data_IF_208442705433
#
_entry.id   IF_208442705433
#
_cell.length_a   1.000
_cell.length_b   1.000
_cell.length_c   1.000
_cell.angle_alpha   90.00
_cell.angle_beta   90.00
_cell.angle_gamma   90.00
#
_symmetry.space_group_name_H-M   'P 1'
#
loop_
_entity.id
_entity.type
_entity.pdbx_description
1 polymer ?
#
# COMPACT_ATOMS: atom_id res chain seq x y z
N UNK A 1 11.03 -38.29 11.99
CA UNK A 1 9.96 -38.96 11.90
C UNK A 1 8.80 -37.19 12.32
N UNK A 2 7.47 -37.76 12.01
CA UNK A 2 6.53 -36.04 12.40
C UNK A 2 5.81 -36.85 13.02
N UNK A 3 5.06 -36.03 14.52
CA UNK A 3 4.39 -36.22 15.29
C UNK A 3 3.82 -34.83 15.65
N UNK A 4 3.01 -35.27 16.74
CA UNK A 4 2.50 -34.18 17.57
C UNK A 4 3.12 -33.64 18.91
N UNK A 5 3.24 -32.70 19.67
CA UNK A 5 3.72 -32.68 20.60
C UNK A 5 2.74 -32.20 21.43
N UNK A 6 2.19 -32.36 22.81
CA UNK A 6 1.47 -31.35 23.34
C UNK A 6 1.94 -31.59 25.19
N UNK A 7 2.24 -30.05 25.19
CA UNK A 7 2.97 -29.30 26.46
C UNK A 7 2.46 -28.22 27.19
N UNK A 8 0.54 -28.69 27.00
CA UNK A 8 0.47 -27.18 28.27
C UNK A 8 0.61 -25.86 27.66
N UNK A 9 1.30 -25.49 26.47
CA UNK A 9 1.98 -24.94 25.84
C UNK A 9 0.71 -23.38 26.05
N UNK A 10 0.22 -22.10 26.75
CA UNK A 10 -0.45 -21.44 26.59
C UNK A 10 -0.89 -20.03 25.80
N UNK A 11 0.91 -19.77 25.18
CA UNK A 11 1.14 -19.02 24.68
C UNK A 11 1.84 -19.24 23.05
N UNK A 12 2.11 -19.15 22.12
CA UNK A 12 2.73 -19.44 21.04
C UNK A 12 4.41 -19.05 21.26
N UNK A 13 4.41 -17.80 21.68
CA UNK A 13 5.83 -16.79 22.14
C UNK A 13 6.62 -18.02 22.68
N UNK A 14 6.07 -18.67 23.79
CA UNK A 14 6.48 -19.49 24.82
C UNK A 14 7.53 -21.27 23.76
N UNK A 15 6.62 -20.90 22.53
CA UNK A 15 7.41 -22.28 22.15
C UNK A 15 7.32 -21.98 20.03
N UNK A 16 8.34 -21.31 19.57
CA UNK A 16 8.18 -20.24 18.42
C UNK A 16 8.52 -21.40 17.19
N UNK A 17 8.01 -21.60 16.18
CA UNK A 17 7.99 -22.40 14.73
C UNK A 17 10.25 -22.61 14.54
N UNK A 18 10.39 -23.67 14.93
CA UNK A 18 11.96 -23.95 14.55
C UNK A 18 12.99 -24.36 15.98
N UNK A 19 11.92 -23.98 17.09
CA UNK A 19 12.62 -23.91 17.88
C UNK A 19 13.40 -24.99 18.24
N UNK A 20 14.35 -25.71 19.31
CA UNK A 20 14.66 -26.75 19.79
C UNK A 20 14.23 -27.74 20.77
N UNK A 21 14.17 -28.75 21.27
CA UNK A 21 12.96 -29.32 22.33
C UNK A 21 13.79 -30.35 22.65
N UNK A 22 14.53 -30.69 23.91
CA UNK A 22 15.42 -31.41 24.67
C UNK A 22 14.63 -31.84 25.90
N UNK A 23 15.29 -33.07 26.92
CA UNK A 23 14.93 -33.21 27.47
C UNK A 23 15.20 -32.74 28.65
N UNK A 24 14.31 -33.02 29.76
CA UNK A 24 15.04 -31.78 31.49
C UNK A 24 16.15 -32.44 31.74
N UNK A 25 16.08 -33.38 31.83
CA UNK A 25 17.55 -34.42 32.37
C UNK A 25 18.72 -34.00 31.45
N UNK A 26 18.48 -34.26 30.21
CA UNK A 26 19.93 -33.95 29.15
C UNK A 26 19.59 -32.94 28.10
N UNK A 27 19.38 -31.87 29.39
CA UNK A 27 19.26 -30.74 28.10
C UNK A 27 20.89 -30.46 27.42
N UNK A 28 20.71 -30.29 25.81
CA UNK A 28 21.79 -29.31 24.95
C UNK A 28 21.88 -28.18 25.29
N UNK A 29 23.10 -27.95 25.38
CA UNK A 29 23.61 -26.40 25.74
C UNK A 29 23.47 -25.76 24.52
N UNK A 30 23.73 -26.10 23.19
CA UNK A 30 23.52 -25.37 21.87
C UNK A 30 22.11 -26.06 21.17
N UNK A 31 21.70 -25.26 20.98
CA UNK A 31 20.04 -25.37 20.44
C UNK A 31 20.67 -25.58 18.61
N UNK A 32 19.91 -26.51 18.09
CA UNK A 32 20.09 -27.13 16.67
C UNK A 32 19.79 -25.93 15.81
N UNK A 33 20.59 -25.83 14.38
CA UNK A 33 20.30 -24.86 13.52
C UNK A 33 19.02 -25.06 13.47
N UNK A 34 17.96 -24.04 13.65
CA UNK A 34 16.15 -23.75 13.66
C UNK A 34 16.40 -23.50 12.08
N UNK A 35 14.91 -23.21 11.84
CA UNK A 35 14.49 -22.81 10.96
C UNK A 35 14.59 -21.27 10.62
N UNK A 36 15.51 -20.11 9.62
CA UNK A 36 15.91 -19.40 9.43
C UNK A 36 14.40 -18.47 9.51
N UNK A 37 14.29 -17.22 10.47
CA UNK A 37 12.86 -16.50 10.47
C UNK A 37 12.69 -15.88 9.31
N UNK A 38 11.20 -16.39 8.65
CA UNK A 38 10.61 -15.85 7.77
C UNK A 38 10.28 -14.15 8.18
N UNK A 39 11.16 -13.00 7.30
CA UNK A 39 10.87 -11.54 7.34
C UNK A 39 10.25 -11.30 6.95
N UNK A 40 8.69 -10.64 6.79
CA UNK A 40 8.01 -10.22 5.99
C UNK A 40 8.70 -8.68 5.38
N UNK A 41 7.90 -8.78 4.10
CA UNK A 41 8.90 -7.85 3.14
C UNK A 41 7.83 -7.08 2.71
N UNK A 42 6.71 -7.00 2.66
CA UNK A 42 5.60 -6.39 2.26
C UNK A 42 4.63 -5.26 3.45
N UNK A 43 4.20 -4.32 3.54
CA UNK A 43 3.59 -4.42 5.00
C UNK A 43 2.08 -3.49 4.39
N UNK A 44 0.81 -3.11 4.68
CA UNK A 44 0.14 -3.00 4.80
C UNK A 44 -0.79 -2.43 6.05
N UNK A 45 -1.42 -1.55 6.18
CA UNK A 45 -2.46 -1.29 7.32
C UNK A 45 -3.48 -1.51 7.04
N UNK A 46 -4.50 -2.70 7.57
CA UNK A 46 -5.71 -2.86 7.75
C UNK A 46 -6.68 -2.54 8.91
N UNK A 47 -8.01 -1.66 8.47
CA UNK A 47 -8.47 -1.24 9.55
C UNK A 47 -9.65 -1.68 9.38
N UNK A 48 -10.64 -1.84 10.86
CA UNK A 48 -12.26 -2.28 10.35
C UNK A 48 -12.89 -0.73 10.09
N UNK A 49 -14.35 -0.87 9.05
CA UNK A 49 -14.57 -0.28 8.80
C UNK A 49 -15.34 0.75 9.85
N UNK A 50 -15.89 -0.16 11.14
CA UNK A 50 -16.56 0.34 12.25
C UNK A 50 -15.36 -0.20 13.19
N UNK A 51 -15.16 1.35 14.43
CA UNK A 51 -14.75 1.20 15.49
C UNK A 51 -14.71 0.36 16.63
N UNK A 52 -16.24 -0.53 16.16
CA UNK A 52 -16.58 -1.10 17.61
C UNK A 52 -15.78 -3.16 17.13
N UNK A 53 -15.54 -3.06 15.78
CA UNK A 53 -14.95 -4.39 15.62
C UNK A 53 -13.47 -4.73 15.76
N UNK A 54 -12.61 -3.35 15.96
CA UNK A 54 -11.25 -3.51 16.72
C UNK A 54 -10.85 -4.43 17.36
N UNK A 55 -11.05 -5.14 18.77
CA UNK A 55 -11.24 -5.91 19.62
C UNK A 55 -11.45 -7.16 18.45
N UNK A 56 -12.63 -7.08 18.60
CA UNK A 56 -12.73 -8.76 16.99
C UNK A 56 -11.53 -8.76 16.16
N UNK A 57 -11.40 -7.60 15.85
CA UNK A 57 -9.84 -8.09 15.06
C UNK A 57 -8.83 -8.54 15.39
N UNK A 58 -8.44 -7.54 16.55
CA UNK A 58 -7.37 -8.33 17.51
C UNK A 58 -7.50 -9.68 17.90
N UNK A 59 -8.27 -10.48 18.08
CA UNK A 59 -8.27 -11.52 18.51
C UNK A 59 -8.24 -12.19 16.78
N UNK A 60 -8.75 -12.23 16.09
CA UNK A 60 -9.17 -12.56 14.61
C UNK A 60 -7.67 -12.98 14.63
N UNK A 61 -6.40 -11.81 14.30
CA UNK A 61 -4.92 -12.00 14.40
C UNK A 61 -4.43 -12.72 15.10
N UNK A 62 -4.85 -12.44 16.56
CA UNK A 62 -4.13 -13.91 16.96
C UNK A 62 -4.32 -14.95 17.03
N UNK A 63 -5.39 -15.15 16.52
CA UNK A 63 -5.90 -16.91 15.85
C UNK A 63 -5.09 -17.17 14.96
N UNK A 64 -5.00 -16.46 13.66
CA UNK A 64 -4.30 -16.34 12.36
C UNK A 64 -3.14 -16.94 12.79
N UNK A 65 -2.24 -16.11 13.69
CA UNK A 65 -1.03 -15.96 13.78
C UNK A 65 -1.06 -17.76 14.68
N UNK A 66 -1.34 -18.46 14.88
CA UNK A 66 -1.40 -19.83 15.74
C UNK A 66 -0.78 -20.35 14.47
N UNK A 67 -1.42 -20.21 12.84
CA UNK A 67 -1.28 -21.02 11.74
C UNK A 67 -0.76 -20.75 10.66
N UNK A 68 -0.07 -19.39 11.25
CA UNK A 68 0.30 -18.44 10.15
C UNK A 68 1.84 -17.78 11.20
N UNK A 69 2.85 -18.32 11.29
CA UNK A 69 4.61 -17.90 12.26
C UNK A 69 4.93 -16.95 11.00
N UNK A 70 4.36 -17.05 9.95
CA UNK A 70 4.89 -15.52 9.20
C UNK A 70 4.39 -14.37 9.82
N UNK A 71 2.73 -13.96 9.86
CA UNK A 71 2.33 -13.14 9.92
C UNK A 71 2.65 -12.10 11.47
N UNK A 72 3.24 -10.78 10.85
CA UNK A 72 4.00 -9.74 12.44
C UNK A 72 2.69 -8.94 11.94
N UNK A 73 2.06 -8.28 12.97
CA UNK A 73 1.38 -7.10 13.30
C UNK A 73 1.68 -6.46 14.20
N UNK A 74 1.63 -5.15 14.20
CA UNK A 74 1.00 -4.31 15.07
C UNK A 74 0.05 -2.66 15.48
N UNK A 75 0.04 -2.39 16.72
CA UNK A 75 -0.94 -1.57 16.25
C UNK A 75 -0.69 -0.33 15.65
N UNK A 76 -1.48 0.02 14.99
CA UNK A 76 -1.40 1.40 14.09
C UNK A 76 -2.35 2.32 14.30
N UNK A 77 -2.50 3.32 14.45
CA UNK A 77 -3.75 4.94 14.03
C UNK A 77 -3.16 5.44 12.95
N UNK A 78 -4.44 5.63 12.54
CA UNK A 78 -4.71 6.29 11.21
C UNK A 78 -5.63 7.70 11.50
N UNK A 79 -5.38 8.90 11.09
CA UNK A 79 -6.31 10.08 11.20
C UNK A 79 -7.84 9.87 10.74
N UNK A 80 -7.66 9.30 9.31
CA UNK A 80 -8.41 9.22 8.24
C UNK A 80 -9.56 7.74 9.06
N UNK A 81 -9.48 6.81 9.52
CA UNK A 81 -9.12 5.38 9.68
C UNK A 81 -9.62 5.04 10.61
N UNK A 82 -8.98 5.58 11.92
CA UNK A 82 -9.21 5.15 13.42
C UNK A 82 -7.80 4.28 13.51
N UNK A 83 -8.58 3.24 14.26
CA UNK A 83 -7.52 2.19 15.12
C UNK A 83 -7.67 1.09 14.05
N UNK A 84 -6.17 0.43 14.03
CA UNK A 84 -6.14 -0.44 12.95
C UNK A 84 -4.77 -1.50 13.81
N UNK A 85 -4.22 -2.14 12.58
CA UNK A 85 -3.38 -2.91 12.63
C UNK A 85 -2.33 -2.78 11.49
N UNK A 86 -0.75 -2.48 11.72
CA UNK A 86 -0.19 -2.57 10.40
C UNK A 86 0.71 -3.95 10.09
N UNK A 87 0.80 -4.38 9.19
CA UNK A 87 0.86 -5.85 8.94
C UNK A 87 1.61 -6.52 7.97
N UNK A 88 2.43 -7.12 8.41
CA UNK A 88 4.09 -7.55 7.79
C UNK A 88 3.65 -9.09 7.12
N UNK A 89 3.78 -9.05 5.43
CA UNK A 89 3.47 -10.04 4.50
C UNK A 89 4.62 -10.73 3.96
N UNK A 90 4.49 -11.77 3.84
CA UNK A 90 5.63 -12.55 2.68
C UNK A 90 5.58 -11.95 1.20
N UNK A 91 4.41 -11.42 0.67
CA UNK A 91 4.06 -11.16 -0.37
C UNK A 91 2.48 -10.60 -0.80
N UNK A 92 2.37 -10.24 -2.01
CA UNK A 92 1.14 -9.65 -2.26
C UNK A 92 -0.10 -10.70 -2.28
N UNK A 93 -0.24 -12.30 -2.52
CA UNK A 93 -0.42 -12.94 -2.06
C UNK A 93 -1.05 -13.49 -0.52
N UNK A 94 -0.11 -13.36 -0.18
CA UNK A 94 -0.33 -13.40 1.31
C UNK A 94 -1.00 -12.79 1.98
N UNK A 95 -0.76 -11.36 1.44
CA UNK A 95 -1.53 -10.00 2.39
C UNK A 95 -3.30 -10.32 1.96
N UNK A 96 -3.38 -10.69 0.19
CA UNK A 96 -4.80 -11.33 0.23
C UNK A 96 -5.39 -12.63 0.62
N UNK A 97 -4.56 -13.63 0.76
CA UNK A 97 -5.35 -14.48 1.91
C UNK A 97 -5.51 -14.23 3.07
N UNK A 98 -4.65 -13.36 3.85
CA UNK A 98 -4.89 -13.24 4.94
C UNK A 98 -5.96 -12.32 5.30
N UNK A 99 -6.56 -11.20 4.15
CA UNK A 99 -7.10 -10.64 4.35
C UNK A 99 -8.71 -11.15 3.92
N UNK A 100 -8.71 -12.04 2.70
CA UNK A 100 -9.95 -12.58 2.25
C UNK A 100 -9.95 -14.09 3.91
N UNK A 101 -9.65 -14.43 4.48
CA UNK A 101 -9.35 -15.43 5.50
C UNK A 101 -10.29 -14.54 7.16
N UNK A 102 -9.44 -12.89 7.10
CA UNK A 102 -10.27 -12.39 8.18
C UNK A 102 -11.49 -12.20 8.03
N UNK A 103 -12.31 -11.34 6.48
CA UNK A 103 -13.20 -11.47 5.81
C UNK A 103 -13.98 -12.20 6.02
N UNK A 104 -14.19 -13.77 5.44
CA UNK A 104 -14.52 -14.82 5.34
C UNK A 104 -14.54 -15.54 6.95
N UNK A 105 -13.72 -15.74 7.72
CA UNK A 105 -13.81 -16.21 8.39
C UNK A 105 -14.04 -16.18 10.00
N UNK A 106 -14.18 -14.77 10.19
CA UNK A 106 -13.75 -13.86 11.25
C UNK A 106 -15.24 -12.55 10.94
N UNK A 107 -15.83 -12.56 9.99
CA UNK A 107 -16.58 -11.57 9.36
C UNK A 107 -16.77 -10.04 9.82
N UNK A 108 -15.52 -9.88 8.98
CA UNK A 108 -14.67 -8.19 9.71
C UNK A 108 -14.70 -7.56 7.89
N UNK A 109 -15.21 -6.36 8.09
CA UNK A 109 -15.19 -5.67 7.45
C UNK A 109 -13.77 -5.00 7.30
N UNK A 110 -12.93 -4.87 6.25
CA UNK A 110 -11.68 -4.44 6.42
C UNK A 110 -11.30 -3.20 5.24
N UNK A 111 -10.57 -2.24 5.41
CA UNK A 111 -9.95 -0.92 4.85
C UNK A 111 -8.68 -1.28 4.53
N UNK A 112 -7.88 -1.84 3.42
CA UNK A 112 -6.68 -1.99 2.77
C UNK A 112 -6.31 -0.97 2.60
N UNK A 113 -4.87 -0.04 3.32
CA UNK A 113 -4.23 0.85 2.91
C UNK A 113 -2.91 0.43 1.69
N UNK A 114 -2.29 1.25 1.02
CA UNK A 114 -1.52 0.43 -0.10
C UNK A 114 -0.48 -0.28 0.69
N UNK A 115 0.39 -1.26 0.29
CA UNK A 115 1.37 -1.99 0.44
C UNK A 115 2.25 -0.88 0.39
N UNK A 116 3.02 -1.26 1.28
CA UNK A 116 4.74 -0.61 1.24
C UNK A 116 5.41 -1.74 1.28
N UNK A 117 7.07 -1.32 1.36
CA UNK A 117 8.00 -1.91 1.81
C UNK A 117 8.95 -1.25 2.68
N UNK A 118 9.55 -2.21 3.45
CA UNK A 118 10.97 -1.27 4.26
C UNK A 118 11.87 -0.33 3.43
N UNK A 119 11.94 0.63 4.06
CA UNK A 119 12.81 1.61 3.65
C UNK A 119 13.68 1.70 4.17
N UNK A 120 15.61 2.02 4.07
CA UNK A 120 16.42 2.29 5.04
C UNK A 120 16.31 4.22 5.09
N UNK A 121 16.16 5.04 6.13
CA UNK A 121 17.00 6.10 6.10
C UNK A 121 17.88 6.18 6.67
N UNK A 122 19.27 7.06 6.26
CA UNK A 122 20.34 7.45 6.66
C UNK A 122 19.99 9.48 7.43
N UNK A 123 20.17 9.06 8.46
CA UNK A 123 19.83 10.61 9.01
C UNK A 123 20.75 11.43 8.67
N UNK A 124 20.90 13.14 8.58
CA UNK A 124 21.89 13.78 8.67
C UNK A 124 23.37 13.98 10.14
N UNK A 125 22.93 13.01 11.16
CA UNK A 125 23.72 12.45 11.67
C UNK A 125 24.54 11.09 11.80
N UNK A 126 24.24 10.62 10.55
CA UNK A 126 24.89 9.35 10.49
C UNK A 126 23.99 7.67 10.91
N UNK A 127 22.75 8.14 11.49
CA UNK A 127 22.24 6.91 12.25
C UNK A 127 21.25 6.42 11.21
N UNK A 128 21.04 5.01 10.96
CA UNK A 128 20.29 3.91 9.86
C UNK A 128 18.61 3.93 10.69
N UNK A 129 17.69 4.13 9.91
CA UNK A 129 16.56 3.76 10.99
C UNK A 129 15.75 2.89 9.58
N UNK A 130 14.65 2.34 9.77
CA UNK A 130 13.67 1.33 8.76
C UNK A 130 12.65 1.80 9.09
N UNK A 131 11.90 2.16 8.42
CA UNK A 131 10.19 2.55 7.95
C UNK A 131 9.65 1.69 7.09
N UNK A 132 8.45 1.75 7.26
CA UNK A 132 7.58 0.85 6.41
C UNK A 132 6.36 1.47 6.78
N UNK A 133 6.22 2.51 6.88
CA UNK A 133 4.66 3.42 6.86
C UNK A 133 5.56 4.98 6.15
N UNK A 134 4.63 5.55 4.77
CA UNK A 134 4.76 7.09 5.11
C UNK A 134 4.59 7.97 6.31
N UNK A 135 4.06 7.69 7.16
CA UNK A 135 3.98 8.51 8.33
C UNK A 135 4.71 8.22 9.26
N UNK A 136 5.62 7.10 9.32
CA UNK A 136 6.98 7.04 10.24
C UNK A 136 7.62 7.86 9.32
N UNK A 137 7.86 8.46 8.38
CA UNK A 137 8.72 9.17 7.62
C UNK A 137 9.12 10.49 8.06
N UNK A 138 10.76 10.85 8.75
CA UNK A 138 11.29 12.09 9.34
C UNK A 138 11.11 12.98 8.53
N UNK A 139 11.49 14.37 9.17
CA UNK A 139 11.36 15.54 8.36
C UNK A 139 12.25 15.27 6.80
N UNK A 140 12.27 15.80 5.99
CA UNK A 140 12.98 16.10 4.47
C UNK A 140 14.38 16.55 5.14
N UNK A 141 14.40 17.42 5.88
CA UNK A 141 15.83 18.41 6.40
C UNK A 141 16.43 17.21 7.43
N UNK A 142 15.99 16.18 7.54
CA UNK A 142 16.45 15.34 8.84
C UNK A 142 17.65 14.05 7.58
N UNK A 143 16.58 13.93 6.37
CA UNK A 143 17.26 12.68 5.85
C UNK A 143 18.42 13.17 5.14
N UNK A 144 19.82 11.89 5.22
CA UNK A 144 20.42 12.67 4.10
C UNK A 144 20.71 11.59 3.01
N UNK A 145 20.00 10.19 3.48
CA UNK A 145 19.94 9.38 2.36
C UNK A 145 18.64 8.65 2.41
N UNK A 146 17.88 8.48 1.25
CA UNK A 146 16.84 7.47 1.48
C UNK A 146 17.45 6.44 0.60
N UNK A 147 16.90 5.09 0.82
CA UNK A 147 17.43 4.10 0.50
C UNK A 147 16.28 2.85 0.18
N UNK A 148 15.97 2.41 -0.67
CA UNK A 148 14.92 1.54 -1.39
C UNK A 148 15.71 -0.54 -1.42
N UNK A 149 14.88 -1.00 -0.99
CA UNK A 149 15.23 -2.43 -1.07
C UNK A 149 15.05 -2.33 -2.78
N UNK A 150 16.24 -3.29 -3.03
CA UNK A 150 16.50 -3.71 -4.89
C UNK A 150 16.89 -5.31 -4.55
N UNK A 151 15.78 -5.62 -5.42
CA UNK A 151 15.30 -7.48 -5.46
C UNK A 151 16.06 -7.62 -6.84
N UNK A 152 16.99 -9.32 -7.00
CA UNK A 152 17.30 -9.84 -8.18
C UNK A 152 16.39 -10.65 -8.71
N UNK A 153 15.14 -10.20 -9.66
CA UNK A 153 14.25 -11.07 -10.46
C UNK A 153 15.08 -11.91 -11.17
N UNK A 154 14.99 -13.29 -11.15
CA UNK A 154 15.10 -13.89 -12.45
C UNK A 154 13.59 -14.65 -13.02
N UNK A 155 13.26 -13.92 -14.49
CA UNK A 155 12.00 -13.88 -14.91
C UNK A 155 12.32 -15.11 -16.20
N UNK A 156 11.53 -16.24 -16.16
CA UNK A 156 11.68 -17.25 -17.19
C UNK A 156 10.10 -16.50 -18.23
N UNK A 157 10.72 -16.35 -19.78
CA UNK A 157 9.40 -16.31 -20.55
C UNK A 157 10.08 -17.34 -21.48
N UNK A 158 9.03 -17.59 -22.57
CA UNK A 158 9.06 -17.65 -24.61
C UNK A 158 9.87 -16.20 -24.81
N UNK A 159 10.41 -16.77 -26.12
CA UNK A 159 11.35 -16.14 -26.66
C UNK A 159 10.34 -14.83 -27.56
N UNK A 160 8.91 -15.02 -27.93
CA UNK A 160 8.19 -14.35 -28.12
C UNK A 160 7.55 -13.08 -27.32
N UNK A 161 7.97 -12.98 -26.34
CA UNK A 161 7.40 -12.35 -25.21
C UNK A 161 8.65 -11.65 -24.31
N UNK A 162 9.61 -11.41 -24.58
CA UNK A 162 11.20 -11.03 -24.40
C UNK A 162 11.18 -9.85 -24.17
N UNK A 163 10.70 -9.30 -25.40
CA UNK A 163 10.49 -7.73 -25.75
C UNK A 163 9.51 -7.02 -25.08
N UNK A 164 8.22 -7.42 -24.99
CA UNK A 164 7.38 -7.07 -23.81
C UNK A 164 7.63 -6.82 -22.60
N UNK A 165 8.21 -8.20 -21.64
CA UNK A 165 9.04 -8.40 -20.68
C UNK A 165 10.26 -7.39 -20.08
N UNK A 166 10.99 -6.71 -21.23
CA UNK A 166 12.19 -6.72 -20.70
C UNK A 166 11.38 -4.62 -21.36
N UNK A 167 10.43 -4.23 -21.83
CA UNK A 167 10.03 -3.27 -21.84
C UNK A 167 9.02 -2.63 -20.62
N UNK A 168 8.90 -3.88 -19.94
CA UNK A 168 7.91 -4.13 -18.51
C UNK A 168 8.91 -3.29 -17.34
N UNK A 169 9.74 -4.14 -17.43
CA UNK A 169 11.00 -4.35 -16.37
C UNK A 169 11.77 -2.68 -16.49
N UNK A 170 12.32 -2.21 -17.90
CA UNK A 170 12.66 -0.87 -18.17
C UNK A 170 11.73 0.00 -17.14
N UNK A 171 10.60 -0.02 -17.74
CA UNK A 171 9.52 0.93 -16.72
C UNK A 171 9.23 0.68 -15.45
N UNK A 172 9.40 -0.10 -14.51
CA UNK A 172 9.96 -0.64 -13.36
C UNK A 172 10.83 -0.15 -13.25
N UNK A 173 11.87 0.82 -13.40
CA UNK A 173 13.22 1.08 -13.27
C UNK A 173 14.19 0.06 -13.21
N UNK A 174 14.00 -1.21 -14.01
CA UNK A 174 14.91 -2.40 -13.81
C UNK A 174 16.21 -2.23 -14.26
N UNK A 175 17.24 -2.51 -13.98
CA UNK A 175 18.50 -2.73 -14.49
C UNK A 175 18.92 -4.07 -15.12
N UNK A 176 18.83 -4.29 -16.32
CA UNK A 176 19.30 -5.82 -16.75
C UNK A 176 20.59 -6.63 -16.36
N UNK A 177 20.84 -7.07 -15.81
CA UNK A 177 22.03 -8.05 -15.60
C UNK A 177 22.66 -9.15 -16.73
N UNK A 178 22.02 -10.12 -16.78
CA UNK A 178 21.86 -11.39 -17.90
C UNK A 178 20.48 -11.92 -18.44
N UNK A 179 20.76 -11.90 -20.08
CA UNK A 179 19.88 -12.56 -20.21
C UNK A 179 20.23 -13.67 -21.43
N UNK A 180 19.73 -14.95 -20.80
CA UNK A 180 20.34 -16.39 -21.47
C UNK A 180 19.40 -17.21 -22.42
N UNK A 181 19.53 -17.45 -23.33
CA UNK A 181 18.60 -18.27 -24.43
C UNK A 181 18.89 -19.74 -24.20
N UNK A 182 17.47 -20.35 -23.70
CA UNK A 182 17.43 -22.09 -23.61
C UNK A 182 16.57 -22.94 -24.49
N UNK A 183 16.97 -22.62 -25.87
CA UNK A 183 16.38 -23.08 -26.77
C UNK A 183 15.11 -22.43 -26.79
N UNK A 184 13.22 -22.49 -26.40
CA UNK A 184 12.21 -21.73 -26.72
C UNK A 184 12.11 -20.93 -25.24
N UNK A 185 12.71 -20.75 -24.32
CA UNK A 185 12.74 -20.36 -22.67
C UNK A 185 13.90 -19.52 -23.08
N UNK A 186 13.77 -18.22 -22.49
CA UNK A 186 14.57 -17.56 -21.81
C UNK A 186 14.64 -17.20 -20.67
N UNK A 187 15.30 -16.90 -20.19
CA UNK A 187 16.02 -16.51 -18.66
C UNK A 187 16.38 -14.89 -18.89
N UNK A 188 15.99 -14.05 -18.17
CA UNK A 188 15.95 -12.85 -18.18
C UNK A 188 16.19 -12.40 -16.53
N UNK A 189 17.30 -11.84 -16.02
CA UNK A 189 17.75 -11.43 -14.51
C UNK A 189 17.70 -9.74 -14.49
N UNK A 190 17.22 -9.53 -13.97
CA UNK A 190 17.05 -7.90 -13.54
C UNK A 190 17.08 -7.69 -11.83
N UNK A 191 17.72 -6.64 -11.80
CA UNK A 191 18.02 -5.68 -10.29
C UNK A 191 16.50 -4.84 -10.54
N UNK A 192 15.63 -4.90 -9.94
CA UNK A 192 13.96 -3.95 -9.70
C UNK A 192 14.16 -3.51 -8.25
N UNK A 193 13.84 -2.30 -7.78
CA UNK A 193 13.12 -1.75 -6.85
C UNK A 193 12.19 -2.92 -6.12
N UNK A 194 11.89 -3.03 -5.14
CA UNK A 194 10.60 -3.78 -4.79
C UNK A 194 9.53 -3.70 -4.62
N UNK A 195 9.74 -2.23 -4.25
CA UNK A 195 8.64 -1.22 -4.20
C UNK A 195 7.83 -1.49 -5.76
N UNK A 196 8.44 -1.25 -6.48
CA UNK A 196 7.89 -1.17 -8.06
C UNK A 196 7.24 -2.81 -8.55
N UNK A 197 7.56 -3.91 -7.79
CA UNK A 197 7.21 -5.12 -8.22
C UNK A 197 6.25 -5.56 -7.41
N UNK A 198 5.96 -4.86 -6.08
CA UNK A 198 4.84 -5.56 -5.05
C UNK A 198 3.38 -4.78 -5.88
N UNK A 199 3.22 -3.69 -5.81
CA UNK A 199 2.14 -3.20 -6.47
C UNK A 199 1.20 -3.76 -7.70
N UNK A 200 1.96 -3.78 -9.24
CA UNK A 200 1.21 -4.34 -10.13
C UNK A 200 2.30 -5.12 -11.20
N UNK A 201 3.57 -5.41 -10.88
CA UNK A 201 4.29 -6.27 -11.82
C UNK A 201 3.71 -7.34 -11.98
N UNK A 202 3.32 -8.35 -11.23
CA UNK A 202 3.07 -9.93 -11.93
C UNK A 202 2.27 -9.87 -12.30
N UNK A 203 0.72 -8.99 -12.32
CA UNK A 203 -0.27 -8.78 -13.16
C UNK A 203 0.52 -8.45 -14.47
N UNK A 204 0.94 -7.30 -14.27
CA UNK A 204 1.34 -6.78 -15.60
C UNK A 204 2.23 -7.89 -16.56
N UNK A 205 2.86 -8.52 -15.70
CA UNK A 205 3.54 -9.84 -16.23
C UNK A 205 3.42 -10.44 -17.04
N UNK A 206 2.05 -11.50 -16.20
CA UNK A 206 1.23 -12.53 -17.07
C UNK A 206 0.74 -11.92 -17.93
N UNK A 207 0.36 -10.24 -18.21
CA UNK A 207 -0.63 -9.45 -19.07
C UNK A 207 0.13 -9.52 -20.38
N UNK A 208 1.32 -8.84 -20.12
CA UNK A 208 2.38 -8.75 -21.38
C UNK A 208 2.60 -9.98 -21.99
N UNK A 209 2.90 -11.25 -20.92
CA UNK A 209 3.49 -12.43 -21.21
C UNK A 209 2.35 -13.41 -21.70
N UNK A 210 1.31 -13.27 -21.77
CA UNK A 210 0.01 -13.81 -22.04
C UNK A 210 0.12 -15.23 -20.75
N UNK A 211 0.63 -14.91 -19.80
CA UNK A 211 0.64 -16.21 -19.01
C UNK A 211 1.54 -17.27 -18.94
N UNK A 212 2.61 -17.05 -19.99
CA UNK A 212 3.80 -17.41 -20.02
C UNK A 212 5.36 -16.82 -19.34
N UNK A 213 5.25 -16.15 -18.54
CA UNK A 213 6.15 -15.69 -17.85
C UNK A 213 6.32 -15.82 -16.83
N UNK A 214 6.89 -16.77 -15.81
CA UNK A 214 7.25 -17.08 -14.37
C UNK A 214 8.84 -16.25 -13.99
N UNK A 215 7.99 -15.66 -12.38
CA UNK A 215 9.32 -14.87 -11.86
C UNK A 215 9.82 -15.45 -10.49
N UNK A 216 11.11 -15.62 -9.83
CA UNK A 216 11.02 -15.46 -9.06
C UNK A 216 12.50 -14.45 -8.37
N UNK A 217 12.43 -14.26 -7.26
CA UNK A 217 12.92 -13.12 -6.48
C UNK A 217 14.10 -13.12 -5.42
N UNK A 218 15.35 -12.72 -4.99
CA UNK A 218 15.70 -12.72 -3.56
C UNK A 218 16.53 -11.38 -3.50
N UNK A 219 15.86 -10.71 -2.34
CA UNK A 219 16.19 -9.41 -1.79
C UNK A 219 17.87 -9.49 -1.92
N UNK A 220 18.17 -8.63 -2.47
CA UNK A 220 19.87 -7.91 -2.67
C UNK A 220 20.57 -7.07 -1.93
N UNK A 221 20.04 -6.22 -1.87
CA UNK A 221 20.38 -4.99 -1.03
C UNK A 221 19.71 -3.70 -1.02
N UNK A 222 20.37 -2.54 0.19
CA UNK A 222 19.53 -1.52 0.42
C UNK A 222 20.85 -0.31 -0.86
N UNK A 223 19.44 0.61 -1.74
CA UNK A 223 20.22 1.40 -2.59
C UNK A 223 19.26 2.71 -2.55
N UNK A 224 20.77 3.59 -2.54
CA UNK A 224 20.28 5.39 -2.25
C UNK A 224 19.26 5.45 -3.24
N UNK A 225 18.40 5.85 -3.38
CA UNK A 225 17.15 6.44 -4.49
C UNK A 225 16.43 7.85 -4.03
N UNK A 226 16.05 8.59 -5.13
CA UNK A 226 15.85 9.58 -4.91
C UNK A 226 14.31 9.61 -5.00
N UNK A 227 13.35 8.86 -3.61
CA UNK A 227 12.36 8.78 -3.23
C UNK A 227 11.64 10.32 -2.24
N UNK A 228 10.18 10.44 -2.37
CA UNK A 228 9.59 11.38 -1.76
C UNK A 228 8.47 11.11 -1.31
N UNK A 229 7.67 11.52 -0.55
CA UNK A 229 6.41 11.20 0.23
C UNK A 229 5.78 12.17 -0.76
N UNK A 230 4.40 11.68 -1.39
CA UNK A 230 3.43 11.98 -2.24
C UNK A 230 2.17 11.66 -1.11
N UNK A 231 1.73 13.28 -1.09
CA UNK A 231 0.29 13.34 -0.20
C UNK A 231 -0.66 13.24 -0.76
N UNK A 232 -1.76 13.11 -0.78
CA UNK A 232 -3.20 13.17 -0.96
C UNK A 232 -4.29 14.06 0.08
N UNK A 233 -4.52 15.31 -0.43
CA UNK A 233 -5.12 15.70 0.45
C UNK A 233 -6.79 16.39 -0.38
N UNK A 234 -7.72 16.28 0.96
CA UNK A 234 -9.27 16.38 0.06
C UNK A 234 -9.88 17.03 0.37
N UNK A 235 -10.30 18.77 -0.14
CA UNK A 235 -10.51 19.58 0.84
C UNK A 235 -9.35 20.66 1.66
N UNK A 236 -8.53 19.96 1.21
CA UNK A 236 -7.08 20.37 1.82
C UNK A 236 -7.09 20.14 3.25
N UNK A 237 -7.74 18.53 3.80
CA UNK A 237 -7.40 18.06 4.67
C UNK A 237 -6.33 16.89 4.24
N UNK A 238 -5.36 16.33 4.98
CA UNK A 238 -4.16 15.68 4.12
C UNK A 238 -5.12 14.00 5.05
N UNK A 239 -5.12 13.25 4.19
CA UNK A 239 -5.15 11.89 4.02
C UNK A 239 -4.44 10.67 4.31
N UNK A 240 -4.10 10.59 5.58
CA UNK A 240 -2.33 9.40 5.77
C UNK A 240 -2.67 8.63 5.09
N UNK A 241 -3.61 7.66 5.22
CA UNK A 241 -3.68 6.60 5.13
C UNK A 241 -3.76 6.14 3.20
N UNK A 242 -3.70 7.35 2.50
CA UNK A 242 -3.30 7.45 0.91
C UNK A 242 -2.19 8.28 1.15
N UNK A 243 -1.15 8.18 2.03
CA UNK A 243 0.02 8.59 1.23
C UNK A 243 0.87 7.76 0.98
N UNK A 244 1.49 7.74 -0.02
CA UNK A 244 2.66 6.70 -0.35
C UNK A 244 4.41 7.42 -0.42
N UNK A 245 5.08 6.52 -0.79
CA UNK A 245 6.49 6.68 -0.90
C UNK A 245 6.92 6.14 -2.36
N UNK A 246 7.55 7.43 -3.22
CA UNK A 246 8.04 6.95 -4.72
C UNK A 246 8.94 7.24 -5.09
N UNK A 247 9.21 7.41 -6.76
CA UNK A 247 10.42 7.77 -7.20
C UNK A 247 10.06 9.18 -7.30
N UNK A 248 10.91 10.18 -7.13
CA UNK A 248 10.48 11.46 -7.65
C UNK A 248 10.29 11.81 -9.23
N UNK A 249 10.62 10.92 -10.01
CA UNK A 249 10.06 11.42 -11.41
C UNK A 249 9.12 10.59 -11.97
N UNK A 250 7.95 10.09 -11.43
CA UNK A 250 6.78 9.17 -11.77
C UNK A 250 5.99 9.80 -10.71
N UNK A 251 6.61 10.99 -9.71
CA UNK A 251 5.73 11.66 -8.83
C UNK A 251 4.22 12.25 -9.46
N UNK A 252 4.63 13.33 -10.48
CA UNK A 252 3.57 13.86 -10.99
C UNK A 252 2.61 13.35 -11.97
N UNK A 253 3.47 12.25 -12.63
CA UNK A 253 1.87 11.08 -13.57
C UNK A 253 1.20 10.59 -12.47
N UNK A 254 1.53 9.58 -11.34
CA UNK A 254 1.25 9.08 -10.14
C UNK A 254 0.22 9.79 -9.42
N UNK A 255 0.56 10.82 -9.02
CA UNK A 255 0.09 12.09 -8.33
C UNK A 255 -1.96 12.34 -9.13
N UNK A 256 -1.18 12.52 -10.27
CA UNK A 256 -2.67 12.75 -11.44
C UNK A 256 -3.51 11.90 -11.75
N UNK A 257 -2.70 10.63 -11.78
CA UNK A 257 -3.94 9.00 -12.19
C UNK A 257 -4.61 9.22 -10.83
N UNK A 258 -3.40 8.88 -9.71
CA UNK A 258 -4.50 8.83 -8.21
C UNK A 258 -5.52 9.68 -7.97
N UNK A 259 -5.07 11.02 -8.41
CA UNK A 259 -6.37 12.49 -8.19
C UNK A 259 -7.47 12.21 -9.30
N UNK A 260 -7.16 11.81 -10.35
CA UNK A 260 -8.24 11.30 -11.66
C UNK A 260 -9.29 10.08 -11.12
N UNK A 261 -8.57 8.89 -10.75
CA UNK A 261 -9.45 7.73 -10.06
C UNK A 261 -9.95 8.11 -8.86
N UNK A 262 -9.73 8.84 -7.51
CA UNK A 262 -10.44 9.35 -7.07
C UNK A 262 -11.31 10.20 -7.18
N UNK A 263 -11.63 10.98 -8.33
CA UNK A 263 -12.32 11.93 -8.85
C UNK A 263 -13.90 11.12 -9.30
N UNK A 264 -13.63 10.45 -9.66
CA UNK A 264 -14.76 9.10 -10.30
C UNK A 264 -14.92 8.62 -9.17
N UNK A 265 -14.47 7.95 -7.98
CA UNK A 265 -14.46 6.92 -6.59
C UNK A 265 -15.79 7.71 -5.72
N UNK A 266 -15.37 9.36 -5.41
CA UNK A 266 -15.42 10.04 -4.53
C UNK A 266 -16.82 10.29 -5.27
N UNK A 267 -18.07 10.14 -4.38
CA UNK A 267 -19.56 10.50 -4.92
C UNK A 267 -19.97 12.23 -4.85
N UNK A 268 -20.04 12.09 -5.65
CA UNK A 268 -20.84 14.39 -5.96
C UNK A 268 -21.59 14.12 -4.29
N UNK A 269 -21.12 15.38 -3.84
CA UNK A 269 -21.61 16.01 -2.60
C UNK A 269 -21.96 17.20 -2.65
N UNK A 270 -23.18 17.76 -2.00
CA UNK A 270 -23.82 19.23 -1.76
C UNK A 270 -22.75 20.29 -1.84
N UNK A 271 -21.56 20.20 -1.87
CA UNK A 271 -20.01 21.07 -2.29
C UNK A 271 -19.16 20.56 -2.92
N UNK A 272 -18.59 21.37 -4.07
CA UNK A 272 -16.94 20.99 -4.45
C UNK A 272 -16.22 20.39 -3.50
N UNK A 273 -15.68 19.21 -3.96
CA UNK A 273 -14.63 18.20 -3.18
C UNK A 273 -13.08 18.51 -4.11
N UNK A 274 -12.51 19.04 -3.59
CA UNK A 274 -11.03 19.26 -3.98
C UNK A 274 -10.20 17.78 -4.09
N UNK A 275 -9.65 17.18 -4.71
CA UNK A 275 -8.54 16.44 -4.31
C UNK A 275 -7.25 16.86 -4.96
N UNK A 276 -6.31 16.68 -4.32
CA UNK A 276 -5.37 17.46 -4.54
C UNK A 276 -3.73 16.42 -4.06
N UNK A 277 -2.70 16.35 -5.09
CA UNK A 277 -1.76 15.56 -4.60
C UNK A 277 -0.29 16.47 -4.40
N UNK A 278 -0.05 16.52 -3.59
CA UNK A 278 1.59 16.90 -2.90
C UNK A 278 2.37 16.32 -3.11
N UNK A 279 3.98 17.40 -2.99
CA UNK A 279 5.15 16.84 -2.33
C UNK A 279 4.98 17.83 -1.46
N UNK A 280 5.24 17.62 -0.25
CA UNK A 280 4.78 18.81 1.12
C UNK A 280 4.24 19.54 1.07
N UNK A 281 4.05 20.78 0.54
CA UNK A 281 3.55 21.60 0.60
C UNK A 281 3.36 22.40 -0.95
N UNK A 282 4.22 21.61 -2.28
CA UNK A 282 3.60 22.01 -3.65
C UNK A 282 2.74 20.57 -4.04
N UNK A 283 1.85 21.61 -4.36
CA UNK A 283 0.56 20.77 -5.44
C UNK A 283 0.76 20.56 -6.98
N UNK A 284 0.90 19.27 -6.95
CA UNK A 284 1.46 18.82 -8.62
C UNK A 284 0.56 18.27 -9.21
N UNK A 285 -0.38 17.98 -8.83
CA UNK A 285 -1.45 17.99 -8.74
C UNK A 285 -2.95 18.36 -9.01
N UNK A 286 -4.20 18.52 -8.90
CA UNK A 286 -5.53 19.10 -8.63
C UNK A 286 -6.43 18.40 -9.63
N UNK A 287 -7.41 17.92 -9.00
CA UNK A 287 -8.81 17.89 -9.86
C UNK A 287 -9.84 18.39 -8.94
N UNK A 288 -11.12 18.26 -9.01
CA UNK A 288 -12.50 18.68 -8.28
C UNK A 288 -13.30 17.71 -8.99
N UNK A 289 -14.41 17.30 -7.77
CA UNK A 289 -15.60 16.18 -7.70
C UNK A 289 -16.68 17.36 -7.55
N UNK A 290 -17.31 17.89 -8.93
CA UNK A 290 -18.63 18.70 -8.76
C UNK A 290 -19.68 18.45 -7.74
N UNK A 291 -20.18 19.69 -7.32
CA UNK A 291 -21.23 19.77 -6.53
C UNK A 291 -22.62 19.32 -7.32
N UNK A 292 -23.30 18.72 -6.54
CA UNK A 292 -24.78 18.66 -6.74
C UNK A 292 -25.42 19.60 -6.86
N UNK A 293 -26.09 19.62 -8.34
CA UNK A 293 -27.02 20.93 -8.76
C UNK A 293 -28.17 20.81 -8.52
N UNK A 294 -29.03 21.90 -7.81
CA UNK A 294 -30.18 21.76 -7.97
C UNK A 294 -30.28 22.78 -8.94
N UNK A 295 -31.23 22.61 -9.84
CA UNK A 295 -31.30 23.97 -11.00
C UNK A 295 -32.14 25.30 -9.99
N UNK A 296 -31.63 25.99 -9.51
CA UNK A 296 -32.22 27.25 -9.04
C UNK A 296 -32.81 28.01 -9.42
N UNK A 297 -32.75 27.86 -11.26
CA UNK A 297 -33.12 29.01 -11.88
C UNK A 297 -34.33 28.16 -13.07
N UNK A 298 -34.56 27.07 -12.91
CA UNK A 298 -35.50 26.54 -13.35
C UNK A 298 -37.09 27.31 -13.79
N UNK A 299 -37.59 27.59 -12.14
CA UNK A 299 -38.41 28.28 -12.65
C UNK A 299 -38.98 29.78 -12.56
N UNK A 300 -37.96 30.47 -13.28
CA UNK A 300 -37.40 31.85 -13.31
C UNK A 300 -37.65 31.90 -15.06
N UNK A 301 -38.99 32.15 -15.13
CA UNK A 301 -39.85 32.35 -16.62
C UNK A 301 -39.20 33.85 -16.96
N UNK A 302 -38.68 34.61 -18.13
CA UNK A 302 -38.56 35.28 -18.20
C UNK A 302 -37.19 36.32 -18.32
N UNK A 303 -37.23 37.26 -18.47
CA UNK A 303 -35.77 37.92 -19.19
C UNK A 303 -34.68 38.48 -17.51
N UNK A 304 -35.77 38.18 -16.33
CA UNK A 304 -34.60 39.03 -15.28
C UNK A 304 -33.42 38.06 -14.90
N UNK A 305 -32.57 38.75 -15.55
CA UNK A 305 -31.34 38.51 -15.13
C UNK A 305 -30.44 38.59 -14.08
N UNK A 306 -31.26 39.90 -13.44
CA UNK A 306 -31.01 40.65 -11.73
C UNK A 306 -31.17 39.10 -10.81
N UNK A 307 -32.41 38.34 -10.98
CA UNK A 307 -33.31 37.28 -9.61
C UNK A 307 -32.62 36.39 -10.41
N UNK A 308 -31.82 35.93 -11.33
CA UNK A 308 -31.08 34.83 -11.34
C UNK A 308 -29.54 34.43 -11.14
N UNK A 309 -29.13 35.34 -11.12
CA UNK A 309 -27.51 35.94 -10.41
C UNK A 309 -27.77 36.01 -8.99
N UNK A 310 -28.51 36.59 -8.33
CA UNK A 310 -28.83 36.80 -6.88
C UNK A 310 -29.04 35.39 -6.34
N UNK A 311 -29.98 34.60 -6.84
CA UNK A 311 -30.25 32.93 -6.63
C UNK A 311 -29.12 32.15 -7.00
N UNK A 312 -28.18 32.33 -7.68
CA UNK A 312 -26.85 32.10 -8.50
C UNK A 312 -25.86 32.11 -6.91
N UNK A 313 -26.06 33.32 -6.85
CA UNK A 313 -24.77 33.76 -5.96
C UNK A 313 -25.32 33.58 -4.27
N UNK A 314 -26.53 32.96 -3.87
CA UNK A 314 -26.96 32.65 -2.85
C UNK A 314 -26.66 30.99 -2.84
N UNK A 315 -26.92 30.40 -4.19
CA UNK A 315 -26.58 29.21 -4.02
C UNK A 315 -24.95 29.01 -3.44
N UNK A 316 -24.18 29.55 -4.26
CA UNK A 316 -22.76 29.48 -4.47
C UNK A 316 -22.18 30.22 -2.65
N UNK A 317 -23.30 30.90 -2.21
CA UNK A 317 -22.83 30.99 -0.59
C UNK A 317 -23.14 30.14 0.24
N UNK A 318 -24.33 29.51 -0.34
CA UNK A 318 -24.53 28.06 0.26
C UNK A 318 -23.80 26.92 0.87
N UNK A 319 -23.10 26.51 -0.65
CA UNK A 319 -22.04 25.31 -1.06
C UNK A 319 -20.86 25.94 -0.15
N UNK A 320 -20.33 27.35 -0.39
CA UNK A 320 -19.20 27.34 0.66
C UNK A 320 -19.37 27.24 1.91
N UNK A 321 -20.65 27.90 2.97
CA UNK A 321 -20.80 27.45 3.97
C UNK A 321 -20.63 25.84 4.21
N UNK A 322 -21.71 24.86 3.39
CA UNK A 322 -21.66 23.26 3.15
C UNK A 322 -20.07 22.66 3.45
N UNK A 323 -19.20 23.38 3.10
CA UNK A 323 -17.64 22.68 2.77
C UNK A 323 -17.27 23.17 4.39
N UNK A 324 -17.41 24.28 4.78
CA UNK A 324 -16.92 24.97 6.04
C UNK A 324 -16.99 23.76 7.30
N UNK A 325 -18.31 22.88 6.94
CA UNK A 325 -19.00 22.16 7.84
C UNK A 325 -18.84 20.99 8.00
N UNK A 326 -19.03 20.47 6.12
CA UNK A 326 -19.20 19.50 6.19
C UNK A 326 -17.86 17.94 5.87
N UNK A 327 -18.13 16.98 6.77
CA UNK A 327 -16.74 15.77 6.42
C UNK A 327 -17.07 15.71 5.16
N UNK A 328 -15.60 15.18 4.15
CA UNK A 328 -16.07 14.32 2.69
C UNK A 328 -16.24 13.15 3.16
N UNK A 329 -16.87 11.99 2.97
CA UNK A 329 -17.42 10.81 2.76
C UNK A 329 -16.57 10.59 1.87
N UNK A 330 -15.65 9.30 2.48
CA UNK A 330 -14.71 8.59 1.34
C UNK A 330 -14.76 7.49 1.30
N UNK A 331 -15.03 6.95 0.47
CA UNK A 331 -15.84 5.09 -0.20
C UNK A 331 -14.80 4.63 -0.14
N UNK A 332 -14.79 3.10 0.94
CA UNK A 332 -13.42 1.93 0.70
C UNK A 332 -12.80 2.02 -1.10
N UNK A 333 -13.88 2.14 -2.05
CA UNK A 333 -12.68 1.97 -2.96
C UNK A 333 -12.24 2.77 -3.53
N UNK A 334 -11.63 3.86 -2.72
CA UNK A 334 -11.04 4.98 -2.79
C UNK A 334 -9.67 5.15 -2.48
N UNK A 335 -9.87 4.13 -1.37
CA UNK A 335 -8.26 3.47 -0.29
C UNK A 335 -7.97 2.18 -1.60
N UNK A 336 -8.71 1.56 -2.06
CA UNK A 336 -8.01 0.15 -3.64
C UNK A 336 -8.08 1.10 -4.38
N UNK A 337 -7.93 2.38 -4.97
CA UNK A 337 -8.17 2.99 -6.27
C UNK A 337 -6.45 2.90 -6.51
N UNK A 338 -5.81 3.43 -4.69
CA UNK A 338 -3.66 3.40 -5.01
C UNK A 338 -3.45 2.25 -4.48
N UNK A 339 -3.84 1.14 -4.98
CA UNK A 339 -3.59 -0.18 -5.80
C UNK A 339 -3.33 -0.39 -6.49
N UNK A 340 -4.46 -0.06 -7.63
CA UNK A 340 -4.31 -0.60 -9.06
C UNK A 340 -4.36 0.77 -9.54
N UNK A 341 -3.32 1.54 -9.78
CA UNK A 341 -3.01 2.33 -10.74
C UNK A 341 -1.90 1.58 -11.75
N UNK A 342 -2.60 1.72 -12.79
CA UNK A 342 -2.24 1.30 -13.84
C UNK A 342 -0.58 2.11 -14.71
#
# INVERSE_FOLDING_TARGET
EVGFLIASIKNIDGAPVGDTITGSKNSVDVPLEGFKPVQPRVFAGLFPTSGEDYEKFRDALAKLRLNDAALQYEPENSDALGFGFRIGFLGLLHMEIVQERLEREYDLDLITTAPTVIYEILDTKGNVSRIDSPSKLPPPQTIAEFREPIITANILVTSEYVGPVISLCVEKRGVQKSINYMGRQVSIVYELPLNEVVLDFFDKLKSVSRGFASMDYQFERYQTSDLIRLDILINNEGVDALALIIHRDNSVYKGREIAEKMKELIPRQMFDVAIQACIGVKIISRTNVKALRKNVTAKCYGGDITRKRKLLEKQKKGKKRMRSIGRVDIPQEAFLAVLHID
#
